data_IF_598812031867
#
_entry.id   IF_598812031867
#
_cell.length_a   1.000
_cell.length_b   1.000
_cell.length_c   1.000
_cell.angle_alpha   90.00
_cell.angle_beta   90.00
_cell.angle_gamma   90.00
#
_symmetry.space_group_name_H-M   'P 1'
#
loop_
_entity.id
_entity.type
_entity.pdbx_description
1 polymer ?
#
# COMPACT_ATOMS: atom_id res chain seq x y z
N UNK A 1 3.83 30.26 -6.30
CA UNK A 1 3.23 28.88 -5.27
C UNK A 1 1.69 29.01 -5.95
N UNK A 2 1.47 28.20 -6.55
CA UNK A 2 0.02 27.79 -7.14
C UNK A 2 -0.58 27.37 -5.38
N UNK A 3 -1.04 28.01 -4.78
CA UNK A 3 -2.04 26.94 -3.65
C UNK A 3 -3.80 26.83 -4.41
N UNK A 4 -3.79 25.35 -3.60
CA UNK A 4 -5.25 24.91 -4.07
C UNK A 4 -5.43 24.11 -5.31
N UNK A 5 -4.41 24.12 -6.40
CA UNK A 5 -4.74 22.67 -7.28
C UNK A 5 -5.67 21.69 -7.15
N UNK A 6 -6.53 21.69 -7.56
CA UNK A 6 -7.28 20.62 -7.09
C UNK A 6 -7.69 19.78 -7.80
N UNK A 7 -7.59 20.01 -9.22
CA UNK A 7 -7.14 19.18 -10.44
C UNK A 7 -6.24 19.12 -11.59
N UNK A 8 -5.55 18.76 -12.36
CA UNK A 8 -4.79 18.60 -13.47
C UNK A 8 -5.52 18.04 -14.81
N UNK A 9 -5.55 19.06 -15.66
CA UNK A 9 -6.08 18.60 -17.26
C UNK A 9 -5.83 18.58 -18.11
N UNK A 10 -5.73 17.90 -19.13
CA UNK A 10 -5.23 18.37 -21.04
C UNK A 10 -3.38 18.97 -21.14
N UNK A 11 -2.77 17.87 -20.78
CA UNK A 11 -1.77 18.01 -20.64
C UNK A 11 -1.02 16.88 -21.97
N UNK A 12 -1.54 17.01 -22.95
CA UNK A 12 -1.24 16.57 -23.68
C UNK A 12 0.36 15.62 -24.23
N UNK A 13 1.44 16.59 -23.96
CA UNK A 13 2.98 15.93 -23.94
C UNK A 13 3.75 15.86 -22.43
N UNK A 14 3.33 15.83 -21.55
CA UNK A 14 3.55 15.41 -20.33
C UNK A 14 3.88 14.00 -20.39
N UNK A 15 4.77 13.57 -20.15
CA UNK A 15 5.32 12.08 -20.49
C UNK A 15 5.95 11.74 -18.92
N UNK A 16 5.97 12.53 -17.63
CA UNK A 16 6.78 12.16 -16.35
C UNK A 16 5.80 13.73 -15.50
N UNK A 17 5.23 13.32 -14.10
CA UNK A 17 4.61 13.86 -13.50
C UNK A 17 4.98 13.73 -11.78
N UNK A 18 5.20 14.82 -11.08
CA UNK A 18 5.76 14.32 -10.00
C UNK A 18 4.68 15.54 -9.29
N UNK A 19 3.98 14.57 -8.04
CA UNK A 19 3.16 15.33 -6.98
C UNK A 19 3.73 15.21 -5.62
N UNK A 20 4.03 16.71 -5.19
CA UNK A 20 4.65 17.04 -3.94
C UNK A 20 4.21 17.39 -2.99
N UNK A 21 3.12 16.76 -1.99
CA UNK A 21 2.39 17.40 -0.90
C UNK A 21 1.09 18.35 -1.55
N UNK A 22 1.04 17.73 -2.42
CA UNK A 22 -0.66 18.36 -3.34
C UNK A 22 -1.74 18.02 -2.22
N UNK A 23 -2.41 18.62 -0.80
CA UNK A 23 -2.93 17.72 -0.10
C UNK A 23 -4.21 18.25 -0.55
N UNK A 24 -4.50 19.13 -1.47
CA UNK A 24 -6.03 19.45 -2.31
C UNK A 24 -6.33 18.79 -3.36
N UNK A 25 -4.78 18.24 -3.81
CA UNK A 25 -5.35 17.47 -4.83
C UNK A 25 -6.69 16.33 -5.11
N UNK A 26 -7.16 16.49 -6.16
CA UNK A 26 -8.51 15.62 -6.24
C UNK A 26 -8.77 14.66 -7.23
N UNK A 27 -7.89 15.25 -8.46
CA UNK A 27 -7.85 14.31 -9.69
C UNK A 27 -6.67 14.65 -10.89
N UNK A 28 -6.48 14.27 -11.76
CA UNK A 28 -5.55 13.91 -12.94
C UNK A 28 -6.32 13.78 -13.80
N UNK A 29 -6.91 14.08 -14.96
CA UNK A 29 -7.44 13.83 -16.17
C UNK A 29 -6.58 13.84 -17.43
N UNK A 30 -7.06 12.99 -18.29
CA UNK A 30 -6.53 13.65 -20.18
C UNK A 30 -4.60 14.10 -20.17
N UNK A 31 -4.25 13.28 -19.70
CA UNK A 31 -2.56 12.92 -20.07
C UNK A 31 -1.97 11.66 -20.68
N UNK A 32 -2.51 11.62 -22.02
CA UNK A 32 -2.07 10.61 -22.83
C UNK A 32 -1.20 9.74 -22.87
N UNK A 33 0.19 10.81 -22.82
CA UNK A 33 1.56 10.42 -22.88
C UNK A 33 1.90 9.88 -21.16
N UNK A 34 1.77 10.50 -20.25
CA UNK A 34 1.92 9.61 -19.07
C UNK A 34 2.51 8.45 -18.81
N UNK A 35 3.68 8.30 -18.70
CA UNK A 35 4.45 6.95 -18.20
C UNK A 35 4.65 6.68 -17.17
N UNK A 36 5.57 7.48 -16.74
CA UNK A 36 5.82 7.55 -15.11
C UNK A 36 4.65 8.87 -14.31
N UNK A 37 4.11 8.28 -13.33
CA UNK A 37 3.81 9.41 -12.16
C UNK A 37 4.51 9.05 -10.84
N UNK A 38 4.63 10.32 -9.72
CA UNK A 38 4.76 9.84 -8.99
C UNK A 38 3.82 10.61 -7.92
N UNK A 39 2.98 10.01 -6.63
CA UNK A 39 2.75 11.18 -5.96
C UNK A 39 3.24 11.04 -4.60
N UNK A 40 3.26 11.67 -3.61
CA UNK A 40 3.72 11.94 -2.78
C UNK A 40 2.99 13.13 -1.65
N UNK A 41 2.78 12.34 -0.65
CA UNK A 41 1.50 12.90 0.51
C UNK A 41 0.33 13.36 0.00
N UNK A 42 -0.87 13.25 -1.07
CA UNK A 42 -1.71 13.94 -1.66
C UNK A 42 -2.65 13.11 -1.55
N UNK A 43 -3.57 13.20 -0.01
CA UNK A 43 -4.33 12.28 0.73
C UNK A 43 -5.89 12.29 -0.34
N UNK A 44 -6.19 13.43 -0.76
CA UNK A 44 -6.92 13.61 -0.81
C UNK A 44 -7.46 13.65 -2.79
N UNK A 45 -6.44 12.86 -3.40
CA UNK A 45 -6.25 12.64 -5.00
C UNK A 45 -7.35 10.78 -4.62
N UNK A 46 -8.58 11.05 -5.87
CA UNK A 46 -9.28 9.77 -5.84
C UNK A 46 -9.84 9.85 -7.12
N UNK A 47 -9.28 10.23 -8.13
CA UNK A 47 -9.30 9.88 -9.65
C UNK A 47 -8.26 10.15 -10.55
N UNK A 48 -7.75 9.28 -11.49
CA UNK A 48 -6.94 9.58 -12.28
C UNK A 48 -7.52 8.17 -13.56
N UNK A 49 -8.02 9.27 -14.65
CA UNK A 49 -8.63 9.34 -15.81
C UNK A 49 -7.74 10.00 -17.30
N UNK A 50 -8.01 8.71 -18.04
CA UNK A 50 -7.63 9.18 -19.54
C UNK A 50 -5.92 9.58 -19.26
N UNK A 51 -5.27 8.28 -18.64
CA UNK A 51 -3.65 8.05 -18.50
C UNK A 51 -3.63 6.93 -19.26
N UNK A 52 -3.70 6.28 -20.31
CA UNK A 52 -3.39 4.97 -21.22
C UNK A 52 -2.24 4.64 -21.51
N UNK A 53 -1.26 5.63 -20.87
CA UNK A 53 0.21 5.25 -21.73
C UNK A 53 0.87 4.77 -19.88
N UNK A 54 0.67 4.92 -18.81
CA UNK A 54 1.32 5.01 -17.64
C UNK A 54 1.66 3.72 -17.54
N UNK A 55 2.90 3.47 -17.01
CA UNK A 55 3.70 2.44 -17.28
C UNK A 55 4.32 2.22 -15.30
N UNK A 56 4.88 3.52 -14.95
CA UNK A 56 5.05 2.92 -13.64
C UNK A 56 4.17 3.74 -12.64
N UNK A 57 3.75 4.01 -11.81
CA UNK A 57 3.33 4.74 -10.29
C UNK A 57 4.36 4.38 -8.93
N UNK A 58 4.42 5.76 -8.35
CA UNK A 58 4.90 5.72 -7.56
C UNK A 58 4.00 5.94 -6.24
N UNK A 59 3.62 5.38 -5.40
CA UNK A 59 3.25 6.36 -4.11
C UNK A 59 3.92 6.20 -2.76
N UNK A 60 4.24 7.56 -2.14
CA UNK A 60 4.43 7.59 -1.31
C UNK A 60 3.60 8.60 -0.06
N UNK A 61 3.26 7.45 1.11
CA UNK A 61 2.53 8.12 2.15
C UNK A 61 2.22 7.40 3.41
N UNK A 62 3.27 7.22 4.52
CA UNK A 62 3.54 6.16 5.23
C UNK A 62 1.60 6.73 6.23
N UNK A 63 1.47 7.38 6.15
CA UNK A 63 0.10 7.39 7.03
C UNK A 63 -1.18 6.73 6.15
N UNK A 64 -1.06 6.15 4.94
CA UNK A 64 -1.79 5.77 3.97
C UNK A 64 -1.96 4.29 4.45
N UNK A 65 -3.42 4.07 4.86
CA UNK A 65 -4.21 2.85 5.49
C UNK A 65 -4.32 1.66 4.97
N UNK A 66 -4.82 2.49 3.46
CA UNK A 66 -5.79 1.51 2.48
C UNK A 66 -5.41 1.82 1.14
N UNK A 67 -5.81 0.94 0.01
CA UNK A 67 -4.65 1.19 -0.90
C UNK A 67 -6.08 2.08 -1.76
N UNK A 68 -5.83 2.94 -3.14
CA UNK A 68 -6.42 4.07 -2.88
C UNK A 68 -7.05 3.54 -3.83
N UNK A 69 -8.75 3.87 -4.29
CA UNK A 69 -9.62 3.50 -5.26
C UNK A 69 -8.98 3.72 -6.82
N UNK A 70 -8.17 4.98 -7.23
CA UNK A 70 -7.95 5.02 -8.36
C UNK A 70 -6.69 4.38 -9.05
N UNK A 71 -6.40 3.06 -8.32
CA UNK A 71 -5.58 2.02 -8.49
C UNK A 71 -6.55 0.88 -9.20
N UNK A 72 -7.53 1.24 -9.29
CA UNK A 72 -8.34 0.24 -10.55
C UNK A 72 -8.50 0.82 -11.60
N UNK A 73 -8.55 1.87 -11.84
CA UNK A 73 -9.14 2.90 -12.84
C UNK A 73 -7.80 3.26 -13.88
N UNK A 74 -6.50 2.21 -13.14
CA UNK A 74 -5.03 2.58 -13.95
C UNK A 74 -4.57 1.28 -14.28
N UNK A 75 -3.68 1.34 -15.39
CA UNK A 75 -3.07 -0.12 -15.20
C UNK A 75 -1.42 0.05 -15.74
N UNK A 76 -0.84 0.13 -14.70
CA UNK A 76 0.43 0.36 -14.66
C UNK A 76 1.21 -1.03 -14.54
N UNK A 77 2.32 -0.87 -15.55
CA UNK A 77 3.34 -1.95 -15.12
C UNK A 77 3.57 -2.70 -13.95
N UNK A 78 4.23 -1.49 -13.25
CA UNK A 78 4.98 -1.57 -12.17
C UNK A 78 4.73 -0.07 -10.91
N UNK A 79 4.24 -0.99 -10.02
CA UNK A 79 3.07 0.13 -8.93
C UNK A 79 4.77 0.03 -7.42
N UNK A 80 5.09 0.86 -6.97
CA UNK A 80 6.13 1.01 -5.73
C UNK A 80 5.65 1.78 -4.69
N UNK A 81 5.28 0.76 -3.99
CA UNK A 81 4.50 2.19 -2.24
C UNK A 81 5.70 2.19 -1.09
N UNK A 82 5.71 3.25 -0.83
CA UNK A 82 6.13 3.76 0.71
C UNK A 82 5.03 4.33 1.52
N UNK A 83 4.55 2.65 2.38
CA UNK A 83 3.37 3.08 3.22
C UNK A 83 3.55 2.71 4.84
N UNK A 84 2.42 3.06 5.36
CA UNK A 84 2.44 2.18 6.76
C UNK A 84 2.45 0.84 6.64
N UNK A 85 3.12 0.42 8.13
CA UNK A 85 3.16 -1.16 7.99
C UNK A 85 2.32 -1.78 8.10
N UNK A 86 0.98 -1.34 8.69
CA UNK A 86 -0.46 -1.93 8.75
C UNK A 86 -0.69 -2.59 7.26
N UNK A 87 -1.07 -1.51 6.44
CA UNK A 87 -0.96 -1.60 4.94
C UNK A 87 -0.35 -2.55 4.00
N UNK A 88 0.74 -2.23 4.32
CA UNK A 88 1.98 -3.15 4.04
C UNK A 88 1.78 -5.08 4.70
N UNK A 89 1.49 -4.57 5.33
CA UNK A 89 1.18 -6.13 6.16
C UNK A 89 0.51 -6.55 5.61
N UNK A 90 -0.83 -6.33 5.19
CA UNK A 90 -2.22 -6.23 4.37
C UNK A 90 -1.75 -6.78 2.65
N UNK A 91 -0.99 -6.17 2.18
CA UNK A 91 -0.67 -6.17 0.72
C UNK A 91 0.44 -7.86 0.86
N UNK A 92 0.98 -8.13 2.76
CA UNK A 92 1.87 -8.97 2.39
C UNK A 92 1.00 -10.70 2.32
N UNK A 93 -0.16 -10.22 2.60
CA UNK A 93 -1.07 -11.57 2.44
C UNK A 93 -1.69 -11.94 1.12
N UNK A 94 -1.23 -11.53 -0.14
CA UNK A 94 -1.12 -11.75 -1.35
C UNK A 94 -2.76 -11.50 -1.91
N UNK A 95 -3.23 -12.83 -2.34
CA UNK A 95 -4.48 -12.78 -2.86
C UNK A 95 -5.63 -12.72 -1.41
N UNK A 96 -5.38 -12.66 -0.29
CA UNK A 96 -5.91 -13.02 0.97
C UNK A 96 -5.99 -11.30 1.43
N UNK A 97 -5.61 -10.41 0.98
CA UNK A 97 -5.33 -9.05 1.11
C UNK A 97 -6.48 -8.78 0.77
N UNK A 98 -7.43 -7.17 1.30
CA UNK A 98 -8.56 -6.97 1.65
C UNK A 98 -8.99 -5.94 0.20
N UNK A 99 -7.83 -5.56 0.00
CA UNK A 99 -7.38 -4.61 -1.54
C UNK A 99 -7.28 -5.11 -2.37
N UNK A 100 -6.93 -7.05 -2.26
CA UNK A 100 -6.21 -7.46 -3.96
C UNK A 100 -7.09 -6.89 -5.42
N UNK A 101 -8.05 -6.51 -5.76
CA UNK A 101 -9.06 -6.34 -6.17
C UNK A 101 -8.31 -4.90 -6.77
N UNK A 102 -7.61 -4.44 -5.90
CA UNK A 102 -7.44 -2.77 -6.73
C UNK A 102 -5.64 -3.20 -7.35
N UNK A 103 -5.31 -4.41 -6.89
CA UNK A 103 -3.82 -4.41 -7.48
C UNK A 103 -3.42 -5.89 -8.43
N UNK A 104 -4.39 -6.69 -8.34
CA UNK A 104 -4.02 -7.96 -8.77
C UNK A 104 -3.77 -7.97 -10.68
N UNK A 105 -4.16 -6.68 -11.12
CA UNK A 105 -3.73 -6.31 -12.65
C UNK A 105 -2.18 -6.46 -12.91
N UNK A 106 -1.90 -5.38 -11.68
CA UNK A 106 -0.22 -5.14 -11.77
C UNK A 106 0.77 -5.59 -11.55
N UNK A 107 1.40 -5.97 -12.94
CA UNK A 107 2.94 -6.90 -13.31
C UNK A 107 3.55 -7.08 -12.12
N UNK A 108 3.93 -6.13 -11.68
CA UNK A 108 5.33 -5.65 -10.74
C UNK A 108 4.63 -4.96 -9.51
N UNK A 109 4.62 -4.93 -7.97
CA UNK A 109 5.12 -4.39 -7.18
C UNK A 109 6.24 -4.47 -5.69
N UNK A 110 6.88 -3.62 -5.60
CA UNK A 110 7.40 -3.02 -4.89
C UNK A 110 6.99 -2.32 -3.53
N UNK A 111 6.96 -2.90 -2.42
CA UNK A 111 6.30 -2.09 -1.47
C UNK A 111 6.93 -1.96 -0.34
N UNK A 112 7.25 -1.01 0.40
CA UNK A 112 7.75 -1.15 1.48
C UNK A 112 7.57 -0.20 2.85
N UNK A 113 7.73 -0.59 4.09
CA UNK A 113 7.38 0.37 5.34
C UNK A 113 8.59 0.47 6.17
N UNK A 114 8.62 1.31 6.61
CA UNK A 114 9.84 1.80 7.69
C UNK A 114 9.49 1.89 9.61
N UNK A 115 10.44 1.99 10.12
CA UNK A 115 10.10 2.34 11.23
C UNK A 115 11.44 3.62 11.91
N UNK A 116 10.74 4.21 12.64
CA UNK A 116 11.98 5.38 13.00
C UNK A 116 12.88 5.75 11.98
N UNK A 117 14.55 5.93 12.02
CA UNK A 117 14.76 6.24 11.19
C UNK A 117 15.65 5.16 9.91
N UNK A 118 15.09 3.88 9.89
CA UNK A 118 14.89 2.61 8.64
C UNK A 118 13.58 2.82 8.05
N UNK A 119 13.51 3.75 6.61
CA UNK A 119 12.71 3.96 6.03
C UNK A 119 12.06 3.15 4.99
N UNK A 120 12.96 1.81 5.09
CA UNK A 120 12.46 0.37 3.99
C UNK A 120 13.00 -0.79 5.27
N UNK A 121 12.48 -0.64 6.41
CA UNK A 121 12.89 -2.22 6.74
C UNK A 121 11.93 -3.24 6.45
N UNK A 122 10.88 -3.12 6.51
CA UNK A 122 9.96 -4.20 5.45
C UNK A 122 9.55 -4.48 3.86
N UNK A 123 9.34 -5.05 3.53
CA UNK A 123 9.30 -4.87 1.82
C UNK A 123 8.52 -6.35 1.62
N UNK A 124 7.61 -6.04 0.71
CA UNK A 124 6.76 -7.06 -0.20
C UNK A 124 6.90 -7.03 -1.80
N UNK A 125 7.90 -8.07 -2.27
CA UNK A 125 7.80 -7.98 -3.81
C UNK A 125 6.49 -9.01 -4.20
N UNK A 126 6.09 -8.86 -5.30
CA UNK A 126 5.24 -9.61 -6.09
C UNK A 126 5.41 -9.15 -7.65
N UNK A 127 5.68 -10.73 -8.07
CA UNK A 127 5.05 -10.30 -9.49
C UNK A 127 3.79 -11.30 -9.84
N UNK A 128 3.01 -11.07 -11.21
CA UNK A 128 1.87 -11.61 -11.14
C UNK A 128 2.29 -12.82 -12.05
N UNK A 129 3.59 -12.95 -13.23
CA UNK A 129 4.02 -13.88 -14.18
C UNK A 129 5.45 -13.68 -14.07
N UNK A 130 5.98 -15.01 -13.86
CA UNK A 130 5.34 -16.01 -12.86
C UNK A 130 5.13 -15.27 -11.15
N UNK A 131 4.24 -16.04 -10.90
CA UNK A 131 3.75 -15.51 -9.49
C UNK A 131 4.74 -15.69 -8.15
N UNK A 132 5.27 -15.20 -8.10
CA UNK A 132 6.41 -14.67 -6.90
C UNK A 132 5.65 -13.74 -5.92
N UNK A 133 5.75 -14.25 -4.45
CA UNK A 133 5.83 -12.93 -3.25
C UNK A 133 6.60 -13.47 -2.38
N UNK A 134 7.50 -12.07 -2.37
CA UNK A 134 8.50 -12.18 -1.25
C UNK A 134 8.60 -11.39 0.14
N UNK A 135 8.50 -11.18 0.89
CA UNK A 135 8.14 -10.34 2.20
C UNK A 135 8.80 -10.97 3.51
N UNK A 136 9.70 -9.93 4.14
CA UNK A 136 10.37 -10.18 5.60
C UNK A 136 9.26 -9.96 6.55
N UNK A 137 8.33 -9.50 6.49
CA UNK A 137 7.28 -9.53 8.00
C UNK A 137 6.25 -10.51 7.66
N UNK A 138 7.11 -10.81 8.98
CA UNK A 138 6.29 -11.57 9.87
C UNK A 138 4.90 -11.55 10.85
N UNK A 139 3.73 -12.29 10.65
CA UNK A 139 2.75 -11.96 10.88
C UNK A 139 2.84 -11.60 12.37
N UNK A 140 3.57 -11.91 13.36
CA UNK A 140 3.70 -11.43 14.84
C UNK A 140 4.03 -10.08 14.97
N UNK A 141 4.33 -9.58 13.85
CA UNK A 141 4.57 -8.00 13.64
C UNK A 141 3.55 -6.91 13.55
N UNK A 142 2.44 -7.92 13.38
CA UNK A 142 1.36 -6.80 12.96
C UNK A 142 0.88 -6.68 14.16
N UNK A 143 0.55 -7.66 15.10
CA UNK A 143 0.16 -7.73 16.51
C UNK A 143 0.71 -6.56 17.43
N UNK A 144 2.45 -5.91 17.69
CA UNK A 144 3.07 -5.18 18.30
C UNK A 144 2.39 -3.87 18.94
N UNK A 145 2.15 -3.37 17.55
CA UNK A 145 1.18 -2.05 17.57
C UNK A 145 0.31 -1.41 18.45
N UNK A 146 -0.56 -2.83 18.94
CA UNK A 146 -1.29 -2.78 20.28
C UNK A 146 -0.73 -2.88 21.76
N UNK A 147 0.43 -2.46 22.17
CA UNK A 147 0.24 -2.12 23.90
C UNK A 147 -0.49 -1.11 24.43
N UNK A 148 -1.67 -2.05 25.28
CA UNK A 148 -1.90 -1.78 26.93
C UNK A 148 -2.46 -3.26 27.21
N UNK A 149 -1.57 -3.81 27.65
CA UNK A 149 -2.20 -5.07 28.06
C UNK A 149 -2.41 -4.86 29.86
N UNK A 150 -3.30 -4.76 30.63
CA UNK A 150 -3.77 -4.65 32.24
C UNK A 150 -2.50 -5.98 32.72
N UNK A 151 -2.42 -5.93 33.74
CA UNK A 151 -1.70 -6.97 34.57
C UNK A 151 -2.64 -7.33 35.11
N UNK A 152 -1.98 -8.90 34.69
CA UNK A 152 -2.42 -10.02 35.98
C UNK A 152 -4.27 -10.79 36.15
N UNK A 153 -4.11 -11.44 35.33
CA UNK A 153 -4.67 -12.75 36.17
C UNK A 153 -4.39 -14.21 35.65
N UNK A 154 -3.36 -14.70 36.81
CA UNK A 154 -3.28 -15.86 36.48
C UNK A 154 -3.57 -17.37 37.42
N UNK A 155 -5.29 -17.13 37.49
CA UNK A 155 -5.69 -18.09 37.79
C UNK A 155 -6.77 -19.49 36.73
N UNK A 156 -6.71 -18.59 35.06
CA UNK A 156 -7.22 -19.58 34.42
C UNK A 156 -6.56 -20.92 33.96
N UNK A 157 -5.42 -20.89 33.58
CA UNK A 157 -4.35 -21.71 32.83
C UNK A 157 -4.33 -23.01 33.76
N UNK A 158 -5.20 -23.84 34.54
CA UNK A 158 -4.53 -24.75 35.22
C UNK A 158 -5.60 -26.03 34.72
N UNK A 159 -6.36 -25.95 33.97
CA UNK A 159 -7.52 -27.53 34.11
C UNK A 159 -8.12 -27.68 32.34
N UNK A 160 -6.40 -27.80 31.45
CA UNK A 160 -6.46 -28.90 30.39
C UNK A 160 -5.74 -29.67 30.63
N UNK A 161 -4.46 -30.19 31.77
CA UNK A 161 -3.74 -31.80 31.32
C UNK A 161 -3.45 -32.28 32.77
N UNK A 162 -4.74 -33.24 32.54
CA UNK A 162 -5.21 -34.21 33.48
C UNK A 162 -6.59 -34.60 33.14
N UNK A 163 -6.83 -35.84 32.18
CA UNK A 163 -6.52 -37.43 32.56
C UNK A 163 -7.03 -38.03 30.87
N UNK A 164 -5.64 -38.75 30.43
CA UNK A 164 -5.84 -39.98 29.64
C UNK A 164 -6.18 -41.33 30.76
N UNK A 165 -6.94 -41.80 30.43
CA UNK A 165 -7.62 -43.12 30.45
C UNK A 165 -6.37 -43.59 31.31
N UNK A 166 -6.79 -45.32 32.29
CA UNK A 166 -7.44 -45.98 31.76
C UNK A 166 -8.20 -47.29 33.34
N UNK A 167 -9.47 -47.70 33.20
CA UNK A 167 -9.34 -48.65 33.24
C UNK A 167 -10.74 -49.61 32.17
#
# INVERSE_FOLDING_TARGET
MVHNLKSLQNLPSVVELHLYKNPDMESIRGVPKLQVLSINYCPKLKLLEGIPALQKLYLLDFSMKTLPGYLQDVKPKSLVLDCSLPLLGNISMGASCSDWDKISHIQQISGYAGEMRIRRRWYVFYTREPFKLDTNIVCSSISRDKTTLPPTDLAGLRRLLATASPQ
#
